data_IF_396234643736
#
_entry.id   IF_396234643736
#
_cell.length_a   1.000
_cell.length_b   1.000
_cell.length_c   1.000
_cell.angle_alpha   90.00
_cell.angle_beta   90.00
_cell.angle_gamma   90.00
#
_symmetry.space_group_name_H-M   'P 1'
#
loop_
_entity.id
_entity.type
_entity.pdbx_description
1 polymer ?
#
# COMPACT_ATOMS: atom_id res chain seq x y z
N UNK A 1 27.46 9.35 -42.59
CA UNK A 1 26.38 9.31 -41.50
C UNK A 1 25.14 8.49 -41.40
N UNK A 2 24.83 7.26 -41.82
CA UNK A 2 23.98 6.12 -41.66
C UNK A 2 24.07 5.36 -40.29
N UNK A 3 25.51 5.14 -40.22
CA UNK A 3 25.87 4.22 -39.06
C UNK A 3 25.15 4.84 -37.34
N UNK A 4 25.63 6.54 -37.38
CA UNK A 4 25.29 6.82 -35.77
C UNK A 4 23.88 7.06 -35.75
N UNK A 5 22.83 6.84 -36.58
CA UNK A 5 21.14 7.15 -36.36
C UNK A 5 20.74 5.74 -36.27
N UNK A 6 21.08 4.68 -36.63
CA UNK A 6 20.58 3.05 -36.33
C UNK A 6 21.25 2.83 -34.65
N UNK A 7 22.28 3.15 -34.43
CA UNK A 7 23.16 2.75 -33.05
C UNK A 7 22.03 3.85 -31.96
N UNK A 8 21.68 4.75 -31.98
CA UNK A 8 21.06 5.80 -31.21
C UNK A 8 19.41 4.85 -31.28
N UNK A 9 18.92 4.59 -32.38
CA UNK A 9 17.42 4.47 -32.03
C UNK A 9 17.45 2.63 -31.34
N UNK A 10 18.83 2.16 -31.67
CA UNK A 10 18.83 0.92 -31.04
C UNK A 10 18.92 0.76 -29.55
N UNK A 11 19.69 2.22 -29.04
CA UNK A 11 19.85 2.29 -27.72
C UNK A 11 18.77 2.57 -26.83
N UNK A 12 17.71 3.59 -27.66
CA UNK A 12 16.12 3.81 -26.80
C UNK A 12 14.98 3.14 -26.71
N UNK A 13 15.28 2.06 -27.87
CA UNK A 13 14.66 0.92 -27.74
C UNK A 13 14.73 -0.21 -26.72
N UNK A 14 16.16 -0.49 -26.55
CA UNK A 14 16.92 -0.97 -25.03
C UNK A 14 16.19 -0.45 -23.87
N UNK A 15 16.25 1.24 -23.95
CA UNK A 15 15.83 1.23 -22.83
C UNK A 15 13.89 1.73 -22.31
N UNK A 16 13.49 1.78 -23.21
CA UNK A 16 11.70 1.11 -23.33
C UNK A 16 11.43 -0.16 -22.92
N UNK A 17 12.32 -1.25 -23.02
CA UNK A 17 12.03 -2.62 -22.72
C UNK A 17 12.18 -2.85 -21.10
N UNK A 18 13.65 -1.96 -20.65
CA UNK A 18 13.19 -2.01 -19.11
C UNK A 18 12.57 -1.05 -18.38
N UNK A 19 11.44 -0.19 -18.75
CA UNK A 19 10.80 0.57 -17.63
C UNK A 19 9.26 -0.14 -17.75
N UNK A 20 9.27 -1.55 -17.67
CA UNK A 20 7.99 -2.22 -17.33
C UNK A 20 8.17 -3.06 -16.23
N UNK A 21 9.36 -2.93 -15.19
CA UNK A 21 8.83 -3.82 -14.00
C UNK A 21 7.90 -2.69 -13.21
N UNK A 22 6.62 -3.55 -13.60
CA UNK A 22 5.46 -3.26 -12.89
C UNK A 22 5.84 -3.87 -11.76
N UNK A 23 6.51 -3.17 -10.36
CA UNK A 23 6.88 -3.17 -8.72
C UNK A 23 5.25 -3.61 -8.20
N UNK A 24 5.15 -4.78 -8.38
CA UNK A 24 3.87 -5.51 -7.81
C UNK A 24 3.63 -5.25 -6.30
N UNK A 25 2.92 -4.54 -5.69
CA UNK A 25 2.87 -4.57 -4.13
C UNK A 25 2.42 -5.64 -3.82
N UNK A 26 3.45 -6.57 -2.50
CA UNK A 26 3.13 -8.37 -2.43
C UNK A 26 2.94 -7.43 -0.67
N UNK A 27 1.58 -8.33 -0.45
CA UNK A 27 1.25 -7.88 0.96
C UNK A 27 1.21 -9.35 1.83
N UNK A 28 2.94 -9.67 1.23
CA UNK A 28 3.28 -11.27 1.78
C UNK A 28 3.53 -10.68 3.29
N UNK A 29 3.55 -11.54 4.35
CA UNK A 29 3.71 -11.15 5.32
C UNK A 29 2.77 -10.38 6.44
N UNK A 30 2.05 -9.66 5.65
CA UNK A 30 1.50 -8.42 6.45
C UNK A 30 0.12 -9.35 7.06
N UNK A 31 -0.28 -9.04 8.69
CA UNK A 31 -1.22 -9.97 9.72
C UNK A 31 -2.39 -9.21 9.02
N UNK A 32 -3.71 -9.99 9.22
CA UNK A 32 -4.89 -9.48 8.92
C UNK A 32 -5.45 -9.30 10.22
N UNK A 33 -6.05 -8.11 10.95
CA UNK A 33 -6.32 -7.47 12.42
C UNK A 33 -7.80 -7.17 12.01
N UNK A 34 -8.82 -7.71 12.88
CA UNK A 34 -10.36 -7.44 13.18
C UNK A 34 -10.36 -6.13 14.29
N UNK A 35 -10.32 -5.31 14.04
CA UNK A 35 -10.63 -4.44 15.27
C UNK A 35 -12.50 -4.43 15.68
N UNK A 36 -12.82 -4.56 16.64
CA UNK A 36 -13.72 -4.33 17.20
C UNK A 36 -13.60 -3.27 17.89
N UNK A 37 -14.69 -1.86 17.25
CA UNK A 37 -15.15 -0.53 17.71
C UNK A 37 -16.72 -1.00 18.82
N UNK A 38 -16.37 0.28 19.88
CA UNK A 38 -17.74 0.05 20.80
C UNK A 38 -17.62 1.03 21.45
N UNK A 39 -17.16 2.31 21.02
CA UNK A 39 -17.45 3.87 21.02
C UNK A 39 -17.27 4.85 19.93
N UNK A 40 -18.18 6.21 20.02
CA UNK A 40 -17.94 7.16 18.93
C UNK A 40 -15.99 7.54 19.11
N UNK A 41 -15.60 7.79 19.91
CA UNK A 41 -13.88 7.86 20.26
C UNK A 41 -13.25 7.02 19.78
N UNK A 42 -13.35 5.90 19.29
CA UNK A 42 -12.58 4.94 18.94
C UNK A 42 -13.10 5.02 17.57
N UNK A 43 -14.33 5.25 16.92
CA UNK A 43 -14.06 5.41 15.39
C UNK A 43 -13.48 7.00 14.67
N UNK A 44 -13.86 7.41 15.75
CA UNK A 44 -12.80 8.89 15.42
C UNK A 44 -11.47 8.68 15.01
N UNK A 45 -10.98 8.16 16.26
CA UNK A 45 -9.15 7.71 16.05
C UNK A 45 -8.75 7.13 14.98
N UNK A 46 -9.41 5.94 14.70
CA UNK A 46 -9.27 4.89 13.47
C UNK A 46 -9.54 6.04 12.11
N UNK A 47 -10.80 6.65 11.80
CA UNK A 47 -10.63 7.95 11.12
C UNK A 47 -9.71 8.44 10.79
N UNK A 48 -9.15 9.08 11.67
CA UNK A 48 -7.97 9.67 11.85
C UNK A 48 -6.49 8.91 11.31
N UNK A 49 -6.17 8.54 11.88
CA UNK A 49 -5.09 7.21 11.41
C UNK A 49 -5.64 6.51 10.25
N UNK A 50 -6.63 6.46 9.57
CA UNK A 50 -6.80 5.85 8.28
C UNK A 50 -6.23 6.82 7.33
N UNK A 51 -6.13 8.07 7.30
CA UNK A 51 -5.14 9.33 6.62
C UNK A 51 -4.08 9.15 6.34
N UNK A 52 -3.33 8.90 7.26
CA UNK A 52 -1.82 8.54 7.00
C UNK A 52 -1.50 7.05 7.28
N UNK A 53 -2.40 6.18 7.32
CA UNK A 53 -2.01 4.60 7.58
C UNK A 53 -0.99 4.39 6.34
N UNK A 54 -1.53 4.89 4.92
CA UNK A 54 -0.68 4.70 4.17
C UNK A 54 0.76 4.70 4.00
N UNK A 55 1.36 5.44 4.81
CA UNK A 55 2.80 5.79 5.33
C UNK A 55 3.29 4.49 6.14
N UNK A 56 2.64 3.58 6.60
CA UNK A 56 3.11 2.72 6.96
C UNK A 56 2.94 1.32 6.49
N UNK A 57 2.39 1.60 5.12
CA UNK A 57 2.31 0.11 4.39
C UNK A 57 0.75 -0.40 5.04
N UNK A 58 -0.02 -0.04 6.22
CA UNK A 58 -1.61 -0.12 7.04
C UNK A 58 -2.78 0.10 5.57
N UNK A 59 -3.28 -1.03 5.42
CA UNK A 59 -4.62 -0.73 4.22
C UNK A 59 -6.10 -1.60 5.37
N UNK A 60 -6.85 -0.50 5.07
CA UNK A 60 -8.32 -0.95 5.49
C UNK A 60 -8.89 -1.64 4.83
N UNK A 61 -9.80 -2.99 4.57
CA UNK A 61 -10.19 -3.59 3.86
C UNK A 61 -11.82 -2.72 3.91
N UNK A 62 -12.34 -2.55 5.19
CA UNK A 62 -13.70 -2.34 5.42
C UNK A 62 -14.14 -0.62 4.66
N UNK A 63 -15.06 -0.92 4.40
CA UNK A 63 -15.23 0.46 3.45
C UNK A 63 -15.93 1.83 4.58
N UNK A 64 -16.76 1.00 5.62
CA UNK A 64 -17.13 1.74 6.47
C UNK A 64 -16.44 1.53 8.11
N UNK A 65 -16.52 2.42 8.86
CA UNK A 65 -16.19 2.79 10.09
C UNK A 65 -16.99 3.23 10.91
N UNK A 66 -17.92 2.17 11.75
CA UNK A 66 -18.87 2.81 12.63
C UNK A 66 -18.79 1.80 13.75
N UNK A 67 -19.80 2.09 15.05
CA UNK A 67 -19.21 1.55 16.28
C UNK A 67 -20.30 -0.29 15.81
N UNK A 68 -19.57 -0.73 16.35
CA UNK A 68 -20.26 -2.40 16.64
C UNK A 68 -19.72 -3.15 15.24
N UNK A 69 -19.16 -2.76 13.92
CA UNK A 69 -18.79 -2.84 12.83
C UNK A 69 -17.54 -3.13 12.50
N UNK A 70 -16.94 -4.70 11.85
CA UNK A 70 -15.59 -5.32 12.02
C UNK A 70 -15.09 -4.22 11.33
N UNK A 71 -14.09 -3.76 11.95
CA UNK A 71 -13.08 -2.98 10.69
C UNK A 71 -11.81 -4.23 10.66
N UNK A 72 -11.92 -4.41 9.38
CA UNK A 72 -10.59 -5.61 8.97
C UNK A 72 -9.10 -4.29 8.76
N UNK A 73 -8.14 -5.09 8.88
CA UNK A 73 -7.11 -3.78 8.58
C UNK A 73 -5.73 -5.01 8.38
N UNK A 74 -4.66 -4.90 7.42
CA UNK A 74 -3.88 -5.41 6.89
C UNK A 74 -2.56 -4.27 7.48
N UNK A 75 -1.81 -5.12 8.20
CA UNK A 75 -0.71 -4.84 8.97
C UNK A 75 0.62 -5.57 8.66
N UNK A 76 1.81 -4.84 8.17
CA UNK A 76 3.34 -5.33 7.93
C UNK A 76 4.03 -5.20 9.12
N UNK A 77 4.69 -6.62 9.17
CA UNK A 77 5.40 -6.54 10.25
C UNK A 77 6.30 -5.90 10.98
N UNK A 78 6.47 -4.73 10.01
CA UNK A 78 7.53 -3.86 10.65
C UNK A 78 6.57 -2.54 11.45
N UNK A 79 5.52 -2.60 11.19
CA UNK A 79 4.79 -1.76 12.00
C UNK A 79 3.93 -2.63 13.20
N UNK A 80 4.16 -3.78 13.01
CA UNK A 80 2.92 -4.66 14.26
C UNK A 80 3.66 -3.93 15.72
N UNK A 81 4.58 -3.85 15.86
CA UNK A 81 5.34 -3.42 17.09
C UNK A 81 4.73 -2.08 18.11
N UNK A 82 3.95 -1.34 16.54
CA UNK A 82 3.47 0.21 16.94
C UNK A 82 2.01 0.09 17.14
N UNK A 83 1.44 -0.85 15.97
CA UNK A 83 0.51 -0.95 16.05
C UNK A 83 -0.65 -1.99 17.45
N UNK A 84 -0.01 -2.69 17.76
CA UNK A 84 -0.32 -3.11 19.37
C UNK A 84 -0.49 -2.31 20.43
#
# INVERSE_FOLDING_TARGET
>A
MRLLVTSIVAFILLEAFALNVHAYKSYANHQLWRLHVKTNEQVAKILEFSRTAHRHDINFWSEEFRINVPIDVSVPPEAIDSFA
#
